data_IF_361454531898
#
_entry.id   IF_361454531898
#
_cell.length_a   1.000
_cell.length_b   1.000
_cell.length_c   1.000
_cell.angle_alpha   90.00
_cell.angle_beta   90.00
_cell.angle_gamma   90.00
#
_symmetry.space_group_name_H-M   'P 1'
#
loop_
_entity.id
_entity.type
_entity.pdbx_description
1 polymer ?
#
# COMPACT_ATOMS: atom_id res chain seq x y z
N UNK A 1 0.85 16.82 -5.42
CA UNK A 1 0.45 15.71 -4.19
C UNK A 1 0.97 14.29 -4.37
N UNK A 2 1.13 14.06 -5.68
CA UNK A 2 1.92 12.15 -5.47
C UNK A 2 3.08 11.87 -5.20
N UNK A 3 3.79 13.13 -5.35
CA UNK A 3 5.69 13.10 -4.67
C UNK A 3 5.55 12.44 -3.07
N UNK A 4 4.40 13.20 -2.38
CA UNK A 4 4.21 13.07 -0.78
C UNK A 4 3.62 11.61 -0.24
N UNK A 5 2.46 10.78 -1.08
CA UNK A 5 2.19 9.93 -0.71
C UNK A 5 3.00 8.76 -1.18
N UNK A 6 4.19 9.14 -2.09
CA UNK A 6 5.45 7.93 -2.26
C UNK A 6 5.78 7.93 -1.47
N UNK A 7 6.02 9.22 -1.16
CA UNK A 7 7.98 9.20 -0.31
C UNK A 7 7.02 8.57 0.84
N UNK A 8 5.84 8.88 1.77
CA UNK A 8 5.29 8.94 3.04
C UNK A 8 5.18 6.73 3.12
N UNK A 9 4.88 6.56 1.51
CA UNK A 9 4.65 4.69 2.09
C UNK A 9 5.79 4.38 1.92
N UNK A 10 6.91 4.64 1.35
CA UNK A 10 7.93 4.35 1.06
C UNK A 10 8.99 4.34 2.72
N UNK A 11 8.50 5.52 3.26
CA UNK A 11 8.77 5.66 4.44
C UNK A 11 8.46 4.67 5.86
N UNK A 12 7.22 4.47 5.53
CA UNK A 12 6.76 3.29 6.39
C UNK A 12 7.41 1.99 6.07
N UNK A 13 7.36 1.65 4.79
CA UNK A 13 8.04 -0.15 4.51
C UNK A 13 9.48 0.13 4.67
N UNK A 14 10.49 1.40 4.78
CA UNK A 14 11.79 1.65 5.30
C UNK A 14 11.95 0.95 6.39
N UNK A 15 10.69 1.57 7.59
CA UNK A 15 11.21 1.31 8.71
C UNK A 15 10.99 0.25 9.65
N UNK A 16 10.13 -0.52 8.57
CA UNK A 16 9.24 -1.74 9.27
C UNK A 16 8.04 -1.40 9.81
N UNK A 17 7.29 -0.28 9.61
CA UNK A 17 5.89 -0.05 10.13
C UNK A 17 4.66 -0.57 9.57
N UNK A 18 5.26 -1.52 8.73
CA UNK A 18 4.35 -2.39 7.82
C UNK A 18 3.98 -3.94 8.51
N UNK A 19 2.95 -4.05 9.03
CA UNK A 19 2.82 -5.78 9.48
C UNK A 19 1.62 -6.08 8.58
N UNK A 20 1.78 -7.11 7.16
CA UNK A 20 0.88 -7.74 6.68
C UNK A 20 0.61 -9.19 7.78
N UNK A 21 -1.24 -8.92 8.09
CA UNK A 21 -1.93 -9.65 9.44
C UNK A 21 -2.29 -11.15 8.52
N UNK A 22 -3.14 -10.76 7.34
CA UNK A 22 -3.57 -11.49 6.21
C UNK A 22 -3.45 -11.44 4.94
N UNK A 23 -2.65 -12.08 4.32
CA UNK A 23 -3.13 -11.59 2.54
C UNK A 23 -3.50 -13.04 2.06
N UNK A 24 -4.92 -13.67 1.72
CA UNK A 24 -5.26 -14.28 1.29
C UNK A 24 -4.79 -14.49 -0.60
N UNK A 25 -4.83 -15.34 -0.98
CA UNK A 25 -4.70 -15.63 -2.79
C UNK A 25 -5.87 -16.51 -3.27
N UNK A 26 -6.02 -16.68 -4.34
CA UNK A 26 -6.74 -17.54 -4.82
C UNK A 26 -6.01 -18.48 -5.90
N UNK A 27 -6.04 -19.93 -5.65
CA UNK A 27 -4.94 -20.52 -6.58
C UNK A 27 -3.88 -19.96 -6.97
N UNK A 28 -3.32 -20.02 -8.28
CA UNK A 28 -2.20 -19.64 -8.64
C UNK A 28 -1.90 -17.89 -8.93
N UNK A 29 -2.89 -16.78 -8.30
CA UNK A 29 -3.09 -16.09 -8.44
C UNK A 29 -1.91 -15.24 -7.57
N UNK A 30 -0.82 -14.33 -7.86
CA UNK A 30 0.65 -13.72 -7.54
C UNK A 30 -0.19 -12.50 -6.69
N UNK A 31 -1.39 -12.13 -6.70
CA UNK A 31 -2.05 -11.10 -5.74
C UNK A 31 -3.24 -11.27 -4.97
N UNK A 32 -3.17 -10.90 -3.67
CA UNK A 32 -4.11 -11.63 -2.98
C UNK A 32 -5.53 -10.86 -3.03
N UNK A 33 -6.52 -11.69 -3.04
CA UNK A 33 -8.02 -11.07 -2.74
C UNK A 33 -8.73 -10.76 -1.57
N UNK A 34 -7.82 -10.72 -0.55
CA UNK A 34 -8.35 -10.41 0.88
C UNK A 34 -6.75 -9.98 1.42
N UNK A 35 -6.43 -9.10 1.89
CA UNK A 35 -5.58 -8.10 2.42
C UNK A 35 -5.54 -7.77 4.05
N UNK A 36 -5.69 -7.87 4.90
CA UNK A 36 -5.41 -6.99 6.19
C UNK A 36 -4.25 -6.80 6.79
N UNK A 37 -4.17 -5.70 7.06
CA UNK A 37 -2.70 -5.09 7.87
C UNK A 37 -2.15 -3.84 8.33
N UNK A 38 -1.63 -3.96 9.61
CA UNK A 38 -1.18 -2.60 10.12
C UNK A 38 -0.23 -1.88 9.77
N UNK A 39 -0.70 -0.62 9.89
CA UNK A 39 0.56 0.23 9.63
C UNK A 39 1.13 1.71 10.95
N UNK A 40 1.75 1.42 11.80
CA UNK A 40 2.35 1.92 12.71
C UNK A 40 2.44 3.93 12.41
N UNK A 41 1.84 4.56 12.43
CA UNK A 41 2.12 6.02 12.33
C UNK A 41 2.28 6.57 13.62
N UNK A 42 3.14 7.28 13.71
CA UNK A 42 3.85 8.49 14.31
C UNK A 42 2.99 8.71 16.00
N UNK A 43 1.67 8.82 15.43
CA UNK A 43 0.54 8.72 17.03
C UNK A 43 -0.68 7.59 16.60
N UNK A 44 -0.81 6.92 16.01
CA UNK A 44 -1.62 5.75 16.03
C UNK A 44 -1.51 4.88 15.04
N UNK A 45 -1.94 3.49 14.96
CA UNK A 45 -1.80 2.04 14.09
C UNK A 45 -3.19 2.17 13.14
N UNK A 46 -3.00 2.27 11.91
CA UNK A 46 -3.74 2.15 10.99
C UNK A 46 -4.04 0.83 10.31
N UNK A 47 -5.40 1.11 10.41
CA UNK A 47 -5.66 -0.57 10.00
C UNK A 47 -6.23 -0.78 8.11
N UNK A 48 -5.12 -1.43 7.29
CA UNK A 48 -5.59 -1.23 5.83
C UNK A 48 -6.00 -2.37 5.85
N UNK A 49 -7.20 -2.58 5.22
CA UNK A 49 -8.08 -3.48 4.76
C UNK A 49 -8.20 -3.56 2.50
N UNK A 50 -7.86 -4.62 2.24
CA UNK A 50 -8.23 -4.84 0.87
C UNK A 50 -9.75 -6.09 0.95
N UNK A 51 -10.84 -5.56 0.66
CA UNK A 51 -11.98 -6.47 0.01
C UNK A 51 -12.69 -6.25 -1.06
N UNK A 52 -13.66 -7.00 -1.41
CA UNK A 52 -14.65 -6.61 -2.65
C UNK A 52 -13.53 -5.79 -3.82
N UNK A 53 -12.61 -5.49 -3.89
CA UNK A 53 -11.54 -4.89 -4.98
C UNK A 53 -11.38 -3.31 -4.60
N UNK A 54 -11.78 -3.19 -3.42
CA UNK A 54 -11.75 -1.66 -2.69
C UNK A 54 -10.22 -1.87 -1.39
N UNK A 55 -9.99 -0.29 -1.57
CA UNK A 55 -9.00 -0.80 -0.52
C UNK A 55 -9.09 0.33 0.40
N UNK A 56 -9.25 0.17 2.11
CA UNK A 56 -9.99 1.04 2.63
C UNK A 56 -8.97 1.17 3.95
N UNK A 57 -8.43 2.12 4.58
CA UNK A 57 -7.92 2.62 5.82
C UNK A 57 -8.78 3.22 6.83
N UNK A 58 -8.30 2.98 7.98
CA UNK A 58 -8.99 3.70 9.25
C UNK A 58 -8.56 5.05 9.28
N UNK A 59 -7.54 5.68 8.71
CA UNK A 59 -7.38 7.24 8.29
C UNK A 59 -8.16 7.80 7.55
N UNK A 60 -9.06 7.35 7.11
CA UNK A 60 -10.87 7.91 6.48
C UNK A 60 -10.26 8.58 5.07
N UNK A 61 -8.97 9.04 4.65
CA UNK A 61 -8.13 9.69 3.43
C UNK A 61 -8.17 8.62 2.14
N UNK A 62 -9.06 8.80 1.10
CA UNK A 62 -8.56 8.42 0.02
C UNK A 62 -7.15 8.87 -0.49
N UNK A 63 -6.29 7.41 -1.30
CA UNK A 63 -5.25 7.55 -1.49
C UNK A 63 -4.18 7.46 -0.60
N UNK A 64 -4.68 7.22 0.50
CA UNK A 64 -3.10 7.65 1.92
C UNK A 64 -2.15 6.90 1.96
N UNK A 65 -1.28 7.31 2.06
CA UNK A 65 0.30 6.43 2.39
C UNK A 65 -0.03 5.56 2.85
N UNK A 66 -0.95 5.05 4.02
CA UNK A 66 -0.75 3.96 4.63
C UNK A 66 -1.32 2.76 3.67
N UNK A 67 -2.69 3.03 2.95
CA UNK A 67 -2.68 2.02 1.74
C UNK A 67 -1.84 2.18 0.66
N UNK A 68 -1.09 2.64 -0.13
CA UNK A 68 -0.04 2.56 -0.60
C UNK A 68 1.13 2.21 -0.20
N UNK A 69 1.33 2.17 0.95
CA UNK A 69 2.45 1.32 1.38
C UNK A 69 2.35 -0.02 1.27
N UNK A 70 1.12 -0.71 2.01
CA UNK A 70 0.32 -2.07 1.54
C UNK A 70 0.49 -2.44 0.68
N UNK A 71 -0.15 -1.69 -0.38
CA UNK A 71 -0.65 -2.36 -1.95
C UNK A 71 1.30 -2.50 -2.24
N UNK A 72 1.80 -2.12 -2.36
CA UNK A 72 3.06 -2.21 -2.53
C UNK A 72 3.89 -3.43 -1.81
N UNK A 73 3.46 -3.93 -0.55
CA UNK A 73 3.97 -4.56 0.31
C UNK A 73 3.08 -6.15 -0.06
N UNK A 74 2.22 -6.12 -0.33
CA UNK A 74 1.55 -7.23 -1.22
C UNK A 74 0.98 -7.71 -2.53
N UNK A 75 2.19 -6.17 -3.44
CA UNK A 75 2.41 -6.54 -4.95
C UNK A 75 0.84 -6.11 -5.75
N UNK A 76 -0.11 -5.17 -5.17
CA UNK A 76 -0.90 -4.37 -5.72
C UNK A 76 -0.40 -3.27 -6.41
N UNK A 77 -0.87 -3.28 -7.20
CA UNK A 77 -1.02 -1.20 -8.05
C UNK A 77 -1.39 -0.27 -6.86
N UNK A 78 -0.36 0.86 -7.11
CA UNK A 78 -0.20 1.79 -6.23
C UNK A 78 -0.20 3.03 -6.93
N UNK A 79 -0.83 4.30 -5.94
CA UNK A 79 -0.31 5.20 -6.57
C UNK A 79 1.00 6.20 -6.29
N UNK A 80 2.04 5.22 -4.71
CA UNK A 80 3.23 4.90 -4.71
C UNK A 80 3.99 4.60 -5.61
N UNK A 81 3.94 3.59 -6.95
CA UNK A 81 4.46 2.65 -7.53
C UNK A 81 5.14 3.68 -8.40
N UNK A 82 6.51 3.87 -9.23
CA UNK A 82 7.37 4.45 -9.80
C UNK A 82 6.22 4.62 -10.87
N UNK A 83 5.98 6.72 -11.08
CA UNK A 83 5.77 6.86 -12.56
C UNK A 83 6.38 5.96 -13.70
N UNK A 84 6.08 5.23 -14.77
CA UNK A 84 7.17 4.69 -15.71
C UNK A 84 6.87 5.55 -16.41
N UNK A 85 8.12 6.92 -16.10
CA UNK A 85 8.57 7.69 -17.42
C UNK A 85 9.19 6.90 -18.21
N UNK A 86 8.78 6.60 -19.42
CA UNK A 86 9.33 6.01 -20.81
C UNK A 86 10.59 6.75 -20.81
N UNK A 87 11.60 6.48 -20.59
CA UNK A 87 12.72 6.55 -20.51
C UNK A 87 13.03 6.93 -22.25
N UNK A 88 13.19 8.26 -22.79
CA UNK A 88 13.28 8.69 -24.47
C UNK A 88 14.64 8.18 -24.78
N UNK A 89 14.18 7.49 -25.66
CA UNK A 89 15.30 6.74 -26.76
C UNK A 89 15.81 7.82 -27.12
N UNK A 90 17.18 8.41 -26.90
CA UNK A 90 18.07 9.22 -27.49
C UNK A 90 18.37 8.46 -28.71
#
# INVERSE_FOLDING_TARGET
MAVDVRSKALGYLRSGAVRVLVASTMGPARRPYFVEAHVDGHQSTYIVRFELHEWTCTCHEADCAHAAAVQLATGHESAAAPSRTPKGGS
#
